data_IF_895841803617
#
_entry.id   IF_895841803617
#
_cell.length_a   1.000
_cell.length_b   1.000
_cell.length_c   1.000
_cell.angle_alpha   90.00
_cell.angle_beta   90.00
_cell.angle_gamma   90.00
#
_symmetry.space_group_name_H-M   'P 1'
#
loop_
_entity.id
_entity.type
_entity.pdbx_description
1 polymer ?
#
# COMPACT_ATOMS: atom_id res chain seq x y z
N UNK A 1 26.77 -7.57 -1.61
CA UNK A 1 25.77 -8.76 -1.84
C UNK A 1 24.33 -8.07 -1.74
N UNK A 2 23.49 -8.75 -2.35
CA UNK A 2 22.17 -8.90 -2.13
C UNK A 2 22.00 -10.17 -1.44
N UNK A 3 21.22 -10.18 0.06
CA UNK A 3 20.55 -11.40 0.03
C UNK A 3 19.77 -12.08 -1.03
N UNK A 4 20.36 -13.40 -1.25
CA UNK A 4 19.12 -13.96 -1.97
C UNK A 4 17.36 -13.89 -1.60
N UNK A 5 16.47 -13.82 -2.33
CA UNK A 5 15.08 -13.48 -1.82
C UNK A 5 14.66 -14.24 -1.23
N UNK A 6 15.08 -15.44 -1.05
CA UNK A 6 15.13 -16.72 0.14
C UNK A 6 15.20 -16.22 1.62
N UNK A 7 15.92 -15.25 2.00
CA UNK A 7 16.42 -14.81 3.47
C UNK A 7 15.54 -13.76 3.55
N UNK A 8 14.57 -13.03 2.23
CA UNK A 8 13.56 -11.71 2.87
C UNK A 8 12.53 -12.00 3.53
N UNK A 9 11.90 -13.58 3.23
CA UNK A 9 10.84 -14.22 4.32
C UNK A 9 11.32 -14.38 5.66
N UNK A 10 12.63 -15.26 6.11
CA UNK A 10 13.05 -15.46 7.28
C UNK A 10 12.99 -14.39 7.76
N UNK A 11 14.06 -13.30 7.35
CA UNK A 11 14.35 -12.06 8.21
C UNK A 11 12.64 -11.16 8.31
N UNK A 12 11.78 -11.24 7.50
CA UNK A 12 10.77 -10.66 8.34
C UNK A 12 9.86 -11.44 8.94
N UNK A 13 9.90 -12.51 8.83
CA UNK A 13 9.39 -13.32 10.51
C UNK A 13 10.45 -13.28 11.44
N UNK A 14 11.72 -13.27 11.27
CA UNK A 14 12.48 -12.78 12.70
C UNK A 14 12.68 -11.58 13.31
N UNK A 15 11.79 -10.51 12.12
CA UNK A 15 11.39 -8.82 12.73
C UNK A 15 10.19 -9.04 13.56
N UNK A 16 9.05 -9.66 12.85
CA UNK A 16 7.58 -9.72 13.64
C UNK A 16 7.68 -11.15 14.59
N UNK A 17 8.54 -11.91 14.86
CA UNK A 17 8.37 -12.62 15.48
C UNK A 17 9.38 -12.08 17.03
N UNK A 18 10.01 -10.80 17.06
CA UNK A 18 11.01 -10.59 17.85
C UNK A 18 10.45 -10.55 19.37
N UNK A 19 11.48 -10.10 20.20
CA UNK A 19 10.46 -9.60 21.70
C UNK A 19 10.11 -8.23 21.65
N UNK A 20 10.28 -7.39 20.74
CA UNK A 20 9.27 -6.07 20.53
C UNK A 20 8.38 -6.54 19.26
N UNK A 21 6.71 -6.36 19.55
CA UNK A 21 5.88 -6.33 18.54
C UNK A 21 6.60 -5.23 17.34
N UNK A 22 6.27 -6.20 16.07
CA UNK A 22 6.43 -5.47 15.23
C UNK A 22 6.02 -6.02 13.88
N UNK A 23 5.54 -4.96 12.81
CA UNK A 23 5.21 -5.50 11.35
C UNK A 23 6.54 -4.73 10.17
N UNK A 24 6.23 -5.39 9.05
CA UNK A 24 6.89 -5.43 8.29
C UNK A 24 6.24 -4.71 7.07
N UNK A 25 6.21 -3.20 6.89
CA UNK A 25 4.89 -3.20 5.91
C UNK A 25 5.49 -3.19 4.63
N UNK A 26 7.09 -2.84 4.22
CA UNK A 26 7.59 -3.03 2.83
C UNK A 26 8.94 -3.65 3.13
N UNK A 27 9.77 -4.45 2.39
CA UNK A 27 10.98 -4.97 2.33
C UNK A 27 11.93 -3.68 1.28
N UNK A 28 13.54 -4.29 2.02
CA UNK A 28 14.24 -3.31 1.15
C UNK A 28 14.14 -4.02 -0.40
N UNK A 29 14.20 -3.39 -1.65
CA UNK A 29 13.80 -3.55 -2.89
C UNK A 29 12.55 -3.87 -3.37
N UNK A 30 11.71 -3.77 -2.62
CA UNK A 30 10.13 -3.53 -2.95
C UNK A 30 9.92 -2.39 -3.61
N UNK A 31 9.17 -2.91 -5.15
CA UNK A 31 8.60 -1.67 -5.98
C UNK A 31 7.56 -0.66 -4.98
N UNK A 32 7.98 0.25 -4.68
CA UNK A 32 7.06 1.54 -4.47
C UNK A 32 6.54 2.35 -5.55
N UNK A 33 5.30 2.95 -4.86
CA UNK A 33 5.03 4.02 -6.46
C UNK A 33 6.04 4.84 -6.96
N UNK A 34 5.45 4.98 -8.12
CA UNK A 34 6.05 5.99 -8.82
C UNK A 34 7.80 5.97 -9.39
N UNK A 35 7.64 4.20 -10.00
CA UNK A 35 8.77 4.34 -10.88
C UNK A 35 10.15 3.66 -9.48
N UNK A 36 9.89 3.76 -8.51
CA UNK A 36 11.27 3.76 -7.40
C UNK A 36 10.69 2.44 -6.27
N UNK A 37 12.03 2.04 -5.59
CA UNK A 37 12.06 0.99 -5.23
C UNK A 37 12.47 1.69 -3.54
N UNK A 38 11.99 1.04 -2.87
CA UNK A 38 12.70 0.85 -1.40
C UNK A 38 14.02 0.42 -0.84
N UNK A 39 14.67 1.71 -0.53
CA UNK A 39 16.23 1.74 -0.65
C UNK A 39 16.15 1.04 1.09
N UNK A 40 15.27 1.24 2.16
CA UNK A 40 15.21 0.64 3.20
C UNK A 40 14.16 -0.17 3.85
N UNK A 41 13.41 -1.42 4.41
CA UNK A 41 12.60 -1.95 4.73
C UNK A 41 12.16 -1.17 5.88
N UNK A 42 10.98 -0.87 5.08
CA UNK A 42 9.35 0.31 6.30
C UNK A 42 9.07 -1.12 7.06
N UNK A 43 9.04 -0.65 8.85
CA UNK A 43 8.84 -1.54 9.51
C UNK A 43 8.08 -0.55 10.41
N UNK A 44 6.90 -1.29 11.31
CA UNK A 44 6.17 -0.50 12.07
C UNK A 44 6.14 -1.19 13.36
N UNK A 45 5.87 -0.47 14.27
CA UNK A 45 6.08 -0.74 15.83
C UNK A 45 5.32 -0.10 16.23
N UNK A 46 4.12 -0.70 17.59
CA UNK A 46 2.49 0.24 18.11
C UNK A 46 3.24 1.08 18.94
N UNK A 47 2.09 2.23 18.17
CA UNK A 47 2.96 3.35 18.97
C UNK A 47 3.58 4.67 17.78
N UNK A 48 3.84 3.98 17.00
CA UNK A 48 4.88 4.62 15.36
C UNK A 48 3.43 5.62 14.83
N UNK A 49 3.61 6.55 14.49
CA UNK A 49 2.69 7.47 13.44
C UNK A 49 2.09 6.65 12.31
N UNK A 50 0.89 6.60 12.15
CA UNK A 50 0.50 5.56 10.82
C UNK A 50 0.71 6.05 9.61
N UNK A 51 1.19 5.27 9.30
CA UNK A 51 1.38 5.19 7.52
C UNK A 51 0.79 5.72 6.20
N UNK A 52 1.74 6.67 5.70
CA UNK A 52 0.53 6.72 4.28
C UNK A 52 0.51 5.65 3.59
N UNK A 53 -0.52 4.83 3.28
CA UNK A 53 -1.04 3.72 2.42
C UNK A 53 -0.95 3.77 0.85
N UNK A 54 -0.60 5.08 0.47
CA UNK A 54 -0.49 5.04 -1.12
C UNK A 54 0.67 5.31 -1.47
N UNK A 55 1.69 4.94 -0.81
CA UNK A 55 3.20 4.22 -1.01
C UNK A 55 2.74 3.01 -1.45
N UNK A 56 2.41 2.31 -1.08
CA UNK A 56 2.08 0.82 -0.84
C UNK A 56 1.74 0.48 -2.17
N UNK A 57 2.37 -0.90 -2.92
CA UNK A 57 1.99 -1.58 -3.97
C UNK A 57 0.42 -2.77 -3.85
N UNK A 58 0.15 -2.87 -4.27
CA UNK A 58 -1.45 -4.37 -4.12
C UNK A 58 -0.91 -5.67 -3.24
N UNK A 59 0.27 -6.09 -3.71
CA UNK A 59 1.00 -7.27 -3.11
C UNK A 59 1.57 -7.04 -1.73
N UNK A 60 1.86 -5.48 -1.43
CA UNK A 60 2.33 -5.29 0.84
C UNK A 60 0.82 -4.65 0.58
N UNK A 61 -0.27 -4.50 0.63
CA UNK A 61 -1.66 -3.89 0.84
C UNK A 61 -2.07 -5.48 1.11
N UNK A 62 -1.95 -6.32 0.43
CA UNK A 62 -2.59 -8.14 0.39
C UNK A 62 -2.17 -8.39 1.43
N UNK A 63 -0.66 -8.11 1.51
CA UNK A 63 0.11 -9.59 2.55
C UNK A 63 -0.13 -8.34 4.06
N UNK A 64 -0.47 -7.26 3.89
CA UNK A 64 -0.43 -6.45 5.50
C UNK A 64 -2.11 -6.24 6.08
N UNK A 65 -3.13 -6.63 4.93
CA UNK A 65 -4.46 -7.23 5.36
C UNK A 65 -4.56 -8.45 5.94
N UNK A 66 -3.82 -9.42 5.22
CA UNK A 66 -3.34 -10.91 5.83
C UNK A 66 -2.95 -10.96 7.51
N UNK A 67 -2.39 -9.88 7.72
CA UNK A 67 -0.96 -9.92 9.14
C UNK A 67 -2.03 -9.32 10.11
N UNK A 68 -2.47 -8.53 9.63
CA UNK A 68 -3.90 -7.18 10.52
C UNK A 68 -5.14 -8.04 10.38
N UNK A 69 -5.12 -9.38 9.77
CA UNK A 69 -6.55 -10.16 10.35
C UNK A 69 -7.82 -9.16 9.38
N UNK A 70 -7.07 -8.49 8.57
CA UNK A 70 -8.56 -8.17 7.65
C UNK A 70 -9.25 -9.13 6.39
N UNK A 71 -10.63 -8.95 6.48
CA UNK A 71 -11.45 -9.22 5.20
C UNK A 71 -11.13 -7.92 3.89
N UNK A 72 -11.17 -9.02 2.54
CA UNK A 72 -11.07 -8.50 1.16
C UNK A 72 -11.44 -6.97 1.69
N UNK A 73 -13.30 -7.06 2.31
CA UNK A 73 -13.39 -5.41 2.87
C UNK A 73 -13.19 -4.55 3.43
N UNK A 74 -12.21 -4.64 3.81
CA UNK A 74 -10.88 -3.71 4.82
C UNK A 74 -11.78 -4.02 6.61
N UNK A 75 -13.15 -4.83 6.18
CA UNK A 75 -13.22 -4.95 8.23
C UNK A 75 -12.62 -6.03 9.11
N UNK A 76 -12.52 -5.76 10.08
CA UNK A 76 -11.19 -7.05 10.80
C UNK A 76 -12.15 -8.18 10.78
N UNK A 77 -11.68 -9.60 10.59
CA UNK A 77 -11.92 -10.47 11.05
C UNK A 77 -12.28 -10.92 12.19
N UNK A 78 -13.41 -11.76 12.79
CA UNK A 78 -13.58 -12.66 13.96
C UNK A 78 -12.16 -12.86 15.35
N UNK A 79 -11.37 -13.37 14.30
CA UNK A 79 -10.07 -13.92 15.21
C UNK A 79 -9.20 -12.92 15.75
N UNK A 80 -9.35 -11.38 15.07
CA UNK A 80 -8.59 -10.26 14.75
C UNK A 80 -8.58 -10.21 16.63
N UNK A 81 -7.19 -9.94 17.04
CA UNK A 81 -7.16 -9.24 18.91
C UNK A 81 -7.69 -8.19 19.02
N UNK A 82 -8.60 -8.48 19.87
CA UNK A 82 -8.91 -7.08 19.85
C UNK A 82 -8.22 -5.52 20.46
N UNK A 83 -7.80 -6.29 21.22
CA UNK A 83 -6.60 -5.37 22.26
C UNK A 83 -4.71 -5.45 22.38
N UNK A 84 -4.53 -5.83 20.65
CA UNK A 84 -3.14 -5.57 20.53
C UNK A 84 -3.00 -4.22 20.00
N UNK A 85 -1.63 -4.04 20.42
CA UNK A 85 -0.63 -2.98 19.75
C UNK A 85 -1.05 -2.61 18.30
N UNK A 86 -1.56 -2.88 17.14
CA UNK A 86 -1.80 -3.02 15.74
C UNK A 86 -3.41 -2.39 15.65
N UNK A 87 -3.89 -2.84 16.36
CA UNK A 87 -5.65 -1.82 16.65
C UNK A 87 -5.61 -0.60 15.34
N UNK A 88 -4.43 0.23 15.93
CA UNK A 88 -4.53 1.50 15.27
C UNK A 88 -4.54 1.38 13.94
N UNK A 89 -3.53 0.62 13.25
CA UNK A 89 -2.59 0.32 12.17
C UNK A 89 -3.70 -0.17 11.48
N UNK A 90 -4.61 -1.50 12.04
CA UNK A 90 -5.90 -2.37 11.36
C UNK A 90 -6.84 -1.36 10.98
N UNK A 91 -6.92 -0.83 12.48
CA UNK A 91 -8.50 0.20 11.46
C UNK A 91 -8.23 1.20 10.55
N UNK A 92 -6.90 1.48 10.74
CA UNK A 92 -6.56 2.77 9.16
C UNK A 92 -6.21 2.04 8.01
N UNK A 93 -5.78 0.72 7.79
CA UNK A 93 -5.89 -0.19 6.51
C UNK A 93 -6.94 -0.59 6.27
N UNK A 94 -7.94 -0.47 7.43
CA UNK A 94 -9.54 -1.01 6.61
C UNK A 94 -10.23 0.04 6.48
N UNK A 95 -9.79 1.13 7.02
CA UNK A 95 -10.60 2.85 6.34
C UNK A 95 -10.24 2.41 4.90
N UNK A 96 -8.75 3.01 4.55
CA UNK A 96 -8.07 2.67 3.10
C UNK A 96 -8.36 2.01 2.26
N UNK A 97 -8.25 0.54 2.33
CA UNK A 97 -8.67 -0.70 1.77
C UNK A 97 -10.66 -0.27 0.93
N UNK A 98 -11.37 0.51 2.40
CA UNK A 98 -12.69 1.02 1.93
C UNK A 98 -13.10 1.84 1.25
N UNK A 99 -12.14 2.86 0.95
CA UNK A 99 -12.22 4.32 0.27
C UNK A 99 -11.60 3.86 -0.68
N UNK A 100 -10.72 3.20 -0.70
CA UNK A 100 -9.95 2.57 -2.34
C UNK A 100 -10.77 2.05 -3.49
N UNK A 101 -11.83 0.71 -2.70
CA UNK A 101 -12.57 -0.10 -3.02
C UNK A 101 -14.20 0.98 -3.62
N UNK A 102 -14.22 2.14 -2.96
CA UNK A 102 -15.59 3.36 -2.90
C UNK A 102 -14.69 3.98 -4.46
N UNK A 103 -13.55 4.11 -4.51
CA UNK A 103 -12.85 4.72 -5.87
C UNK A 103 -12.60 4.50 -6.62
N UNK A 104 -12.70 2.71 -6.89
CA UNK A 104 -12.38 2.14 -8.14
C UNK A 104 -12.89 1.88 -9.08
N UNK A 105 -14.60 1.76 -8.74
CA UNK A 105 -15.62 1.84 -9.57
C UNK A 105 -15.48 3.53 -9.99
N UNK A 106 -15.32 3.99 -9.51
CA UNK A 106 -15.59 5.89 -10.08
C UNK A 106 -14.18 6.11 -10.91
N UNK A 107 -12.96 5.66 -10.77
CA UNK A 107 -11.88 5.39 -11.61
C UNK A 107 -11.52 4.84 -12.58
N UNK A 108 -12.47 4.13 -12.89
CA UNK A 108 -13.28 2.84 -14.25
C UNK A 108 -14.27 3.51 -14.49
N UNK A 109 -14.79 4.88 -14.47
CA UNK A 109 -15.55 5.78 -14.83
C UNK A 109 -14.92 6.22 -16.49
N UNK A 110 -14.87 6.00 -17.68
CA UNK A 110 -14.60 6.57 -18.27
C UNK A 110 -14.93 8.15 -18.37
N UNK A 111 -15.48 8.87 -17.47
CA UNK A 111 -15.73 10.12 -17.56
C UNK A 111 -14.74 10.62 -16.40
N UNK A 112 -14.14 10.09 -15.66
CA UNK A 112 -13.00 10.01 -14.81
C UNK A 112 -11.40 9.58 -15.25
N UNK A 113 -11.65 9.01 -15.71
CA UNK A 113 -9.73 7.90 -16.76
C UNK A 113 -9.86 9.39 -17.94
N UNK A 114 -10.69 10.05 -18.50
CA UNK A 114 -10.22 10.80 -19.44
C UNK A 114 -9.78 12.29 -18.91
N UNK A 115 -10.16 12.62 -17.79
CA UNK A 115 -9.51 14.13 -17.27
C UNK A 115 -8.62 13.69 -16.87
N UNK A 116 -7.67 12.75 -16.60
CA UNK A 116 -6.55 12.16 -15.91
C UNK A 116 -5.53 11.60 -16.89
N UNK A 117 -5.44 11.41 -18.48
CA UNK A 117 -5.03 11.32 -19.43
C UNK A 117 -4.02 12.41 -19.80
N UNK A 118 -2.83 12.22 -19.63
CA UNK A 118 -2.13 13.72 -19.65
C UNK A 118 -1.82 14.03 -21.20
N UNK A 119 -2.52 12.95 -22.12
CA UNK A 119 -2.36 12.79 -23.66
C UNK A 119 -3.41 13.40 -24.27
N UNK A 120 -5.17 13.21 -23.56
CA UNK A 120 -6.07 14.59 -23.40
C UNK A 120 -5.65 15.97 -23.21
N UNK A 121 -4.81 16.00 -21.76
CA UNK A 121 -4.28 17.51 -21.54
C UNK A 121 -3.72 17.87 -22.97
N UNK A 122 -2.72 17.42 -23.37
CA UNK A 122 -1.71 17.63 -24.06
C UNK A 122 -2.66 17.58 -25.72
N UNK A 123 -3.45 17.28 -25.84
CA UNK A 123 -4.24 17.05 -27.04
C UNK A 123 -5.34 18.82 -27.25
N UNK A 124 -5.68 18.82 -25.96
CA UNK A 124 -6.23 19.74 -25.47
C UNK A 124 -5.84 21.16 -25.07
N UNK A 125 -4.54 21.54 -24.66
CA UNK A 125 -3.82 22.59 -24.64
C UNK A 125 -2.41 23.01 -24.92
N UNK A 126 -2.19 21.73 -25.74
CA UNK A 126 -0.99 21.81 -26.61
C UNK A 126 -1.40 22.83 -27.53
N UNK A 127 -0.48 23.69 -28.13
CA UNK A 127 -0.51 25.07 -29.32
C UNK A 127 -0.76 23.86 -30.55
N UNK A 128 -2.25 24.28 -31.24
CA UNK A 128 -2.56 23.30 -32.28
C UNK A 128 -1.34 23.45 -33.51
N UNK A 129 -0.96 22.70 -34.03
CA UNK A 129 0.14 22.97 -34.98
C UNK A 129 -1.07 23.86 -36.31
N UNK A 130 -0.63 24.86 -36.18
CA UNK A 130 -0.91 26.00 -37.00
C UNK A 130 -0.11 25.65 -38.48
N UNK A 131 -0.98 25.07 -39.85
CA UNK A 131 -0.66 24.80 -40.56
C UNK A 131 -0.72 25.93 -41.94
N UNK A 132 1.22 26.96 -41.44
CA UNK A 132 1.47 27.40 -42.22
C UNK A 132 2.72 26.55 -43.56
#
# INVERSE_FOLDING_TARGET
MRPPHEHDMEWEEAVELGDDPAIVLARSGEYCGYGSYRLDSWIYCPGDPIPDFDMLNWEQIHRLRKKLFLKEDGRPLLCAPPNDGFSPLRQRLGEFIRRFKEILPKLLDPAFVTQWDPICVLLNAGPSPNPY
#
